data_IF_135155893795
#
_entry.id   IF_135155893795
#
_cell.length_a   1.000
_cell.length_b   1.000
_cell.length_c   1.000
_cell.angle_alpha   90.00
_cell.angle_beta   90.00
_cell.angle_gamma   90.00
#
_symmetry.space_group_name_H-M   'P 1'
#
loop_
_entity.id
_entity.type
_entity.pdbx_description
1 polymer ?
#
# COMPACT_ATOMS: atom_id res chain seq x y z
N UNK A 1 13.21 14.84 -16.23
CA UNK A 1 11.39 15.38 -15.90
C UNK A 1 11.55 14.60 -14.59
N UNK A 2 10.66 15.77 -13.76
CA UNK A 2 10.05 14.90 -12.46
C UNK A 2 9.23 14.99 -13.09
N UNK A 3 8.29 12.98 -13.74
CA UNK A 3 7.25 12.91 -13.46
C UNK A 3 6.12 13.30 -12.58
N UNK A 4 5.30 14.62 -12.60
CA UNK A 4 3.62 14.69 -11.65
C UNK A 4 3.20 13.59 -11.44
N UNK A 5 3.09 12.93 -10.23
CA UNK A 5 2.20 12.23 -9.97
C UNK A 5 0.39 12.62 -9.88
N UNK A 6 0.35 11.63 -11.40
CA UNK A 6 -0.95 11.84 -11.65
C UNK A 6 -1.50 11.00 -10.88
N UNK A 7 -2.39 11.09 -9.72
CA UNK A 7 -3.55 10.51 -8.68
C UNK A 7 -4.84 11.10 -9.61
N UNK A 8 -5.64 10.22 -9.82
CA UNK A 8 -6.94 10.39 -10.68
C UNK A 8 -8.00 9.55 -10.00
N UNK A 9 -7.44 9.15 -8.70
CA UNK A 9 -8.60 8.42 -7.80
C UNK A 9 -8.21 8.21 -6.71
N UNK A 10 -8.63 8.78 -4.98
CA UNK A 10 -8.45 8.32 -3.92
C UNK A 10 -9.22 7.26 -3.95
N UNK A 11 -8.64 7.01 -2.37
CA UNK A 11 -9.54 5.77 -1.73
C UNK A 11 -10.60 5.51 -1.31
N UNK A 12 -10.98 6.88 -1.03
CA UNK A 12 -12.78 6.85 -1.04
C UNK A 12 -13.28 6.86 -2.24
N UNK A 13 -12.69 7.57 -3.44
CA UNK A 13 -13.09 7.49 -4.20
C UNK A 13 -13.57 5.95 -4.71
N UNK A 14 -12.81 5.39 -4.62
CA UNK A 14 -13.30 3.53 -4.87
C UNK A 14 -13.45 3.09 -3.83
N UNK A 15 -13.81 3.41 -2.82
CA UNK A 15 -14.59 2.63 -1.47
C UNK A 15 -13.81 1.62 -1.31
N UNK A 16 -12.71 1.88 -1.11
CA UNK A 16 -11.29 1.36 -0.17
C UNK A 16 -11.38 1.38 1.18
N UNK A 17 -10.96 -0.04 1.68
CA UNK A 17 -10.48 -0.42 3.44
C UNK A 17 -9.78 0.89 3.87
N UNK A 18 -8.75 0.87 3.14
CA UNK A 18 -7.51 1.50 3.71
C UNK A 18 -7.05 2.98 2.82
N UNK A 19 -6.67 4.00 3.28
CA UNK A 19 -6.41 5.51 2.96
C UNK A 19 -5.17 5.43 3.04
N UNK A 20 -5.26 5.23 1.21
CA UNK A 20 -3.46 5.27 0.04
C UNK A 20 -3.18 6.86 -0.15
N UNK A 21 -2.08 7.27 0.25
CA UNK A 21 -1.61 8.10 -0.42
C UNK A 21 -0.25 8.00 -1.49
N UNK A 22 0.08 8.15 -2.36
CA UNK A 22 1.42 8.24 -3.10
C UNK A 22 1.84 9.72 -2.99
N UNK A 23 2.93 9.39 -1.99
CA UNK A 23 4.14 10.81 -2.17
C UNK A 23 5.11 11.08 -3.00
N UNK A 24 5.73 9.69 -3.58
CA UNK A 24 6.36 10.22 -4.88
C UNK A 24 6.70 8.79 -5.71
N UNK A 25 6.78 8.64 -6.74
CA UNK A 25 7.50 7.64 -7.70
C UNK A 25 8.13 7.96 -8.78
N UNK A 26 9.47 7.23 -8.43
CA UNK A 26 10.43 7.67 -8.94
C UNK A 26 11.74 6.00 -9.21
N UNK A 27 11.99 6.02 -10.41
CA UNK A 27 12.63 4.73 -10.59
C UNK A 27 11.99 2.89 -10.16
N UNK A 28 11.16 3.22 -10.44
CA UNK A 28 10.44 2.03 -9.91
C UNK A 28 9.89 1.98 -8.60
N UNK A 29 10.25 2.25 -7.52
CA UNK A 29 10.08 2.80 -6.56
C UNK A 29 9.02 3.74 -6.28
N UNK A 30 7.67 3.44 -4.98
CA UNK A 30 6.77 3.88 -4.73
C UNK A 30 6.65 4.24 -3.38
N UNK A 31 6.67 5.94 -3.20
CA UNK A 31 6.64 5.69 -1.21
C UNK A 31 5.22 6.37 -1.46
N UNK A 32 4.70 5.44 -0.72
CA UNK A 32 3.25 5.26 -0.34
C UNK A 32 2.62 5.68 1.61
N UNK A 33 2.09 6.75 1.19
CA UNK A 33 1.77 7.14 3.23
C UNK A 33 0.10 6.46 3.06
N UNK A 34 0.14 5.92 4.36
CA UNK A 34 -0.73 5.22 4.99
C UNK A 34 -1.74 6.52 5.42
N UNK A 35 -2.83 6.53 5.23
CA UNK A 35 -3.30 7.65 6.28
C UNK A 35 -4.59 7.21 7.13
N UNK A 36 -4.47 5.94 7.21
CA UNK A 36 -5.07 5.24 8.40
C UNK A 36 -6.11 3.79 7.84
N UNK A 37 -7.21 3.55 8.37
CA UNK A 37 -8.27 2.52 7.75
C UNK A 37 -9.60 3.41 8.17
N UNK A 38 -10.68 3.19 7.17
CA UNK A 38 -11.95 3.66 6.98
C UNK A 38 -12.54 2.59 7.21
N UNK A 39 -12.89 1.34 7.62
CA UNK A 39 -13.35 -0.01 8.04
C UNK A 39 -12.80 -0.36 9.56
N UNK A 40 -13.41 -0.79 10.17
CA UNK A 40 -13.03 -1.07 11.54
C UNK A 40 -12.75 -2.92 11.57
N UNK A 41 -11.64 -3.52 10.97
CA UNK A 41 -11.32 -4.50 10.50
C UNK A 41 -10.24 -4.82 11.59
N UNK A 42 -10.31 -6.32 12.15
CA UNK A 42 -9.34 -6.83 12.96
C UNK A 42 -8.25 -7.69 12.51
N UNK A 43 -7.14 -7.51 12.42
CA UNK A 43 -6.19 -8.11 12.37
C UNK A 43 -6.08 -9.35 12.35
N UNK A 44 -5.78 -10.10 11.20
CA UNK A 44 -5.84 -11.40 10.54
C UNK A 44 -5.09 -11.33 9.12
N UNK A 45 -5.29 -13.26 8.99
CA UNK A 45 -4.65 -13.21 7.70
C UNK A 45 -5.43 -12.42 6.59
N UNK A 46 -6.95 -12.59 6.42
CA UNK A 46 -7.24 -11.49 5.53
C UNK A 46 -7.51 -10.43 5.50
N UNK A 47 -7.45 -9.71 6.63
CA UNK A 47 -6.42 -8.33 6.86
C UNK A 47 -5.54 -7.85 5.83
N UNK A 48 -4.58 -8.82 5.88
CA UNK A 48 -3.08 -8.67 4.83
C UNK A 48 -3.83 -8.99 3.77
N UNK A 49 -4.50 -9.84 2.97
CA UNK A 49 -4.88 -10.08 1.91
C UNK A 49 -6.09 -8.52 1.97
N UNK A 50 -6.83 -8.37 2.12
CA UNK A 50 -6.89 -7.35 1.58
C UNK A 50 -6.40 -5.77 1.90
N UNK A 51 -5.38 -5.87 2.59
CA UNK A 51 -4.82 -4.81 2.36
C UNK A 51 -4.27 -4.69 1.03
N UNK A 52 -3.41 -6.03 0.68
CA UNK A 52 -2.49 -6.27 -0.86
C UNK A 52 -3.56 -5.93 -1.95
N UNK A 53 -4.74 -6.34 -1.73
CA UNK A 53 -6.28 -6.07 -2.87
C UNK A 53 -6.54 -4.20 -3.10
N UNK A 54 -6.78 -3.91 -1.97
CA UNK A 54 -6.90 -2.41 -1.90
C UNK A 54 -5.86 -1.73 -2.14
N UNK A 55 -4.52 -2.01 -1.99
CA UNK A 55 -3.45 -1.63 -2.43
C UNK A 55 -3.16 -1.46 -4.00
N UNK A 56 -3.24 -2.69 -4.90
CA UNK A 56 -3.41 -3.34 -6.30
C UNK A 56 -4.05 -2.65 -6.83
N UNK A 57 -5.90 -2.62 -6.21
CA UNK A 57 -6.92 -1.63 -6.77
C UNK A 57 -6.70 -0.05 -6.92
N UNK A 58 -5.98 0.13 -5.69
CA UNK A 58 -5.68 1.65 -6.02
C UNK A 58 -4.46 2.15 -7.26
N UNK A 59 -3.65 1.28 -7.32
CA UNK A 59 -2.69 1.55 -7.99
C UNK A 59 -3.37 1.04 -9.52
N UNK A 60 -3.82 0.28 -9.62
CA UNK A 60 -4.31 0.23 -10.81
C UNK A 60 -5.52 0.89 -11.49
N UNK A 61 -6.03 1.27 -10.65
CA UNK A 61 -6.98 2.36 -10.82
C UNK A 61 -6.47 4.10 -10.98
N UNK A 62 -5.44 4.38 -10.50
CA UNK A 62 -4.25 5.37 -10.81
C UNK A 62 -3.38 4.74 -11.85
N UNK A 63 -3.68 4.07 -12.91
CA UNK A 63 -2.95 3.21 -14.08
C UNK A 63 -1.83 3.09 -14.73
N UNK A 64 -1.38 2.58 -12.84
CA UNK A 64 -0.10 2.02 -12.66
C UNK A 64 -0.19 0.69 -13.17
N UNK A 65 1.17 0.10 -13.71
CA UNK A 65 0.88 -1.19 -14.01
C UNK A 65 2.18 -2.12 -13.38
N UNK A 66 1.63 -2.77 -12.80
CA UNK A 66 2.27 -3.62 -11.07
C UNK A 66 3.96 -4.11 -11.81
N UNK A 67 3.87 -4.39 -12.60
CA UNK A 67 4.93 -5.80 -13.31
C UNK A 67 5.84 -4.84 -14.52
N UNK A 68 5.62 -3.49 -14.46
CA UNK A 68 6.25 -3.14 -15.41
C UNK A 68 6.81 -1.79 -14.92
N UNK A 69 6.24 -1.15 -14.07
CA UNK A 69 6.41 0.30 -13.35
C UNK A 69 6.38 0.14 -11.84
N UNK A 70 6.34 -0.76 -11.17
CA UNK A 70 6.76 -1.49 -9.99
C UNK A 70 8.13 -2.26 -9.39
N UNK A 71 8.94 -1.86 -9.30
CA UNK A 71 9.75 -2.44 -8.11
C UNK A 71 9.85 -2.31 -6.55
N UNK A 72 9.63 -1.63 -5.94
CA UNK A 72 9.32 -1.50 -4.46
C UNK A 72 8.16 -0.52 -4.26
N UNK A 73 7.77 -0.82 -3.40
CA UNK A 73 6.48 0.12 -2.73
C UNK A 73 6.72 0.14 -1.40
N UNK A 74 7.57 1.24 -0.67
CA UNK A 74 7.65 2.20 0.29
C UNK A 74 6.54 2.28 1.15
N UNK A 75 6.12 1.77 2.36
CA UNK A 75 4.92 2.32 3.07
C UNK A 75 5.37 2.88 4.37
N UNK A 76 4.88 4.41 4.03
CA UNK A 76 4.86 5.47 5.67
C UNK A 76 4.00 5.24 6.70
N UNK A 77 4.42 5.71 7.66
CA UNK A 77 3.27 5.59 8.48
C UNK A 77 2.29 4.64 9.02
N UNK A 78 2.62 2.80 8.88
CA UNK A 78 1.62 2.15 9.07
C UNK A 78 1.17 2.05 10.58
N UNK A 79 1.65 2.99 11.53
CA UNK A 79 1.25 2.79 12.75
C UNK A 79 -0.27 3.47 12.84
N UNK A 80 -0.97 4.28 11.86
CA UNK A 80 -2.39 4.58 11.55
C UNK A 80 -3.26 4.12 11.06
N UNK A 81 -2.46 2.99 10.67
CA UNK A 81 -3.40 1.42 10.74
C UNK A 81 -3.73 0.67 12.67
N UNK A 82 -3.38 1.58 13.59
CA UNK A 82 -3.64 0.91 15.32
C UNK A 82 -3.30 -0.27 14.95
N UNK A 83 -2.23 -0.72 14.48
CA UNK A 83 -2.08 -1.70 14.86
C UNK A 83 -0.89 -2.29 15.54
N UNK A 84 -0.70 -2.93 16.42
CA UNK A 84 0.37 -3.26 17.55
C UNK A 84 1.54 -3.57 16.84
N UNK A 85 2.62 -3.23 17.40
CA UNK A 85 4.26 -3.57 17.06
C UNK A 85 3.94 -5.05 16.34
N UNK A 86 3.83 -5.90 16.81
CA UNK A 86 3.51 -7.56 16.62
C UNK A 86 2.64 -7.49 15.32
N UNK A 87 2.17 -7.48 15.26
CA UNK A 87 0.80 -7.25 13.70
C UNK A 87 1.64 -6.41 12.98
N UNK A 88 1.86 -5.26 12.95
CA UNK A 88 2.82 -4.75 12.08
C UNK A 88 4.55 -5.61 11.50
N UNK A 89 5.08 -5.86 12.32
CA UNK A 89 5.90 -7.06 11.63
C UNK A 89 5.23 -8.60 11.25
N UNK A 90 4.33 -8.79 11.50
CA UNK A 90 3.36 -9.98 10.83
C UNK A 90 2.94 -9.78 9.30
N UNK A 91 2.14 -8.60 8.94
CA UNK A 91 2.10 -7.44 8.33
C UNK A 91 3.13 -7.47 7.31
N UNK A 92 4.46 -7.04 7.69
CA UNK A 92 5.74 -7.00 7.12
C UNK A 92 6.25 -8.23 6.69
N UNK A 93 6.37 -9.48 7.26
CA UNK A 93 6.48 -10.94 6.36
C UNK A 93 5.57 -11.25 5.66
N UNK A 94 4.31 -10.99 5.90
CA UNK A 94 2.73 -11.59 5.00
C UNK A 94 3.44 -10.92 3.65
N UNK A 95 4.03 -9.74 3.49
CA UNK A 95 4.31 -9.08 2.44
C UNK A 95 5.81 -9.65 1.60
N UNK A 96 6.61 -10.39 2.41
CA UNK A 96 7.71 -10.95 1.73
C UNK A 96 7.47 -12.41 1.29
N UNK A 97 6.87 -12.88 2.20
CA UNK A 97 6.32 -14.10 1.89
C UNK A 97 5.50 -14.56 0.97
N UNK A 98 4.41 -13.64 0.99
CA UNK A 98 3.63 -13.68 -0.17
C UNK A 98 3.07 -12.95 -1.60
N UNK A 99 3.80 -11.62 -1.22
CA UNK A 99 4.14 -10.92 -2.22
C UNK A 99 5.52 -11.03 -3.41
N UNK A 100 5.24 -11.94 -4.90
CA UNK A 100 6.28 -12.26 -5.39
C UNK A 100 6.77 -11.81 -6.53
N UNK A 101 5.56 -10.37 -6.98
CA UNK A 101 5.42 -9.46 -7.99
C UNK A 101 6.69 -8.24 -7.57
N UNK A 102 6.42 -7.51 -6.58
CA UNK A 102 7.42 -6.93 -6.44
C UNK A 102 7.51 -6.59 -4.75
N UNK A 103 8.80 -5.60 -4.43
CA UNK A 103 8.92 -5.62 -3.15
C UNK A 103 8.01 -4.39 -2.03
N UNK A 104 7.90 -4.98 -1.24
CA UNK A 104 6.80 -4.18 0.32
C UNK A 104 7.67 -3.72 0.98
N UNK A 105 8.25 -2.80 1.45
CA UNK A 105 8.77 -2.73 2.72
C UNK A 105 8.00 -1.49 3.85
N UNK A 106 8.02 -1.50 5.11
CA UNK A 106 7.29 -1.03 6.39
C UNK A 106 8.27 -0.23 6.21
N UNK A 107 8.76 1.47 6.12
CA UNK A 107 9.36 2.43 6.33
C UNK A 107 8.61 3.60 7.65
N UNK A 108 9.04 2.87 8.97
CA UNK A 108 8.42 3.55 10.06
C UNK A 108 9.40 3.75 10.79
#
# INVERSE_FOLDING_TARGET
MLEEIQIYKTAKDLDLSFDFKILKFNDRIFEINIGGIFRNLQFNEKYCEWFMEDLIDFLLSNKYQLRWDIGVINLHNCKNLKLTDDEIKKLGTFFKEKVTSFDVYIID
#
